data_IF_765259225743
#
_entry.id   IF_765259225743
#
_cell.length_a   1.000
_cell.length_b   1.000
_cell.length_c   1.000
_cell.angle_alpha   90.00
_cell.angle_beta   90.00
_cell.angle_gamma   90.00
#
_symmetry.space_group_name_H-M   'P 1'
#
loop_
_entity.id
_entity.type
_entity.pdbx_description
1 polymer ?
#
# COMPACT_ATOMS: atom_id res chain seq x y z
N UNK A 1 2.09 -16.77 -4.15
CA UNK A 1 2.47 -16.47 -2.68
C UNK A 1 2.34 -17.72 -1.39
N UNK A 2 3.45 -17.88 -1.07
CA UNK A 2 3.92 -19.58 -0.24
C UNK A 2 4.06 -19.40 1.15
N UNK A 3 3.86 -20.77 1.60
CA UNK A 3 4.11 -21.16 2.87
C UNK A 3 5.64 -20.08 3.15
N UNK A 4 6.10 -20.50 2.02
CA UNK A 4 7.79 -20.04 2.52
C UNK A 4 7.33 -18.77 2.90
N UNK A 5 6.91 -17.52 2.45
CA UNK A 5 6.84 -16.33 2.60
C UNK A 5 6.31 -16.35 3.88
N UNK A 6 5.36 -16.96 4.35
CA UNK A 6 4.77 -16.46 5.88
C UNK A 6 6.15 -16.72 6.51
N UNK A 7 6.74 -18.22 6.65
CA UNK A 7 7.73 -18.85 7.36
C UNK A 7 9.02 -17.84 7.66
N UNK A 8 9.39 -17.14 6.46
CA UNK A 8 10.56 -16.40 6.46
C UNK A 8 9.94 -15.02 7.08
N UNK A 9 9.34 -14.77 6.79
CA UNK A 9 8.34 -13.20 7.49
C UNK A 9 8.20 -13.57 9.11
N UNK A 10 8.04 -14.71 9.04
CA UNK A 10 7.91 -15.06 10.98
C UNK A 10 9.21 -14.82 11.49
N UNK A 11 10.01 -15.81 10.43
CA UNK A 11 11.77 -15.73 11.07
C UNK A 11 12.54 -14.58 11.10
N UNK A 12 11.71 -13.57 10.24
CA UNK A 12 12.52 -12.51 10.57
C UNK A 12 11.60 -11.16 11.75
N UNK A 13 10.53 -11.74 12.03
CA UNK A 13 10.08 -10.80 12.68
C UNK A 13 8.97 -10.09 12.15
N UNK A 14 9.04 -9.60 10.18
CA UNK A 14 7.83 -9.17 9.84
C UNK A 14 6.91 -9.69 9.85
N UNK A 15 5.78 -8.45 10.00
CA UNK A 15 4.42 -8.72 10.75
C UNK A 15 3.40 -8.32 9.23
N UNK A 16 3.90 -8.25 8.02
CA UNK A 16 3.67 -7.69 6.81
C UNK A 16 3.94 -8.24 5.80
N UNK A 17 3.07 -9.21 4.54
CA UNK A 17 3.59 -9.60 3.54
C UNK A 17 2.48 -8.81 2.58
N UNK A 18 3.26 -8.65 1.71
CA UNK A 18 2.51 -7.61 0.60
C UNK A 18 2.37 -8.54 -1.11
N UNK A 19 1.16 -8.36 -0.89
CA UNK A 19 0.65 -9.84 -2.18
C UNK A 19 0.60 -8.81 -3.78
N UNK A 20 1.01 -8.92 -4.78
CA UNK A 20 0.86 -8.39 -6.16
C UNK A 20 -0.22 -9.36 -6.72
N UNK A 21 -1.25 -8.55 -7.07
CA UNK A 21 -2.02 -8.78 -7.66
C UNK A 21 -1.92 -9.06 -9.17
N UNK A 22 -0.96 -8.35 -9.81
CA UNK A 22 -0.55 -9.03 -11.16
C UNK A 22 -1.63 -7.73 -12.70
N UNK A 23 -0.77 -8.15 -13.69
CA UNK A 23 -1.38 -7.50 -14.91
C UNK A 23 -2.54 -8.95 -15.67
N UNK A 24 -4.01 -8.23 -15.46
CA UNK A 24 -4.89 -8.96 -15.83
C UNK A 24 -5.84 -8.46 -17.04
N UNK A 25 -6.84 -8.90 -17.50
CA UNK A 25 -7.81 -8.52 -18.53
C UNK A 25 -8.95 -8.27 -17.47
N UNK A 26 -9.28 -8.09 -15.95
CA UNK A 26 -10.28 -7.46 -15.33
C UNK A 26 -11.18 -8.20 -15.76
N UNK A 27 -11.13 -9.23 -15.77
CA UNK A 27 -12.29 -10.39 -16.30
C UNK A 27 -13.00 -10.73 -14.88
N UNK A 28 -14.18 -11.39 -14.87
CA UNK A 28 -15.25 -11.84 -13.27
C UNK A 28 -14.03 -12.86 -12.91
N UNK A 29 -13.63 -13.63 -13.97
CA UNK A 29 -12.74 -14.78 -13.03
C UNK A 29 -11.33 -14.43 -12.71
N UNK A 30 -11.16 -13.31 -13.53
CA UNK A 30 -9.18 -12.75 -12.40
C UNK A 30 -9.64 -12.56 -11.43
N UNK A 31 -10.71 -11.57 -11.08
CA UNK A 31 -11.70 -11.98 -9.66
C UNK A 31 -11.50 -12.29 -9.34
N UNK A 32 -12.72 -13.25 -9.30
CA UNK A 32 -12.66 -15.04 -8.63
C UNK A 32 -11.59 -15.56 -7.99
N UNK A 33 -10.70 -15.98 -8.92
CA UNK A 33 -9.26 -16.42 -8.78
C UNK A 33 -8.64 -15.34 -7.74
N UNK A 34 -8.40 -14.27 -7.83
CA UNK A 34 -8.00 -13.18 -6.87
C UNK A 34 -7.95 -13.53 -5.40
N UNK A 35 -9.76 -13.41 -5.44
CA UNK A 35 -10.52 -13.14 -4.26
C UNK A 35 -10.12 -13.99 -3.61
N UNK A 36 -10.01 -15.42 -4.18
CA UNK A 36 -9.90 -16.78 -3.68
C UNK A 36 -7.89 -17.72 -3.34
N UNK A 37 -7.23 -16.84 -3.79
CA UNK A 37 -6.23 -16.83 -3.75
C UNK A 37 -6.05 -15.38 -2.94
N UNK A 38 -6.26 -14.53 -1.84
CA UNK A 38 -6.37 -13.61 -0.69
C UNK A 38 -6.76 -14.95 0.77
N UNK A 39 -8.34 -15.19 0.14
CA UNK A 39 -9.11 -16.17 1.28
C UNK A 39 -7.99 -17.05 1.65
N UNK A 40 -7.12 -18.17 0.87
CA UNK A 40 -6.07 -19.20 1.08
C UNK A 40 -4.92 -18.06 1.73
N UNK A 41 -4.28 -17.12 1.29
CA UNK A 41 -3.05 -16.38 1.54
C UNK A 41 -3.10 -16.09 3.20
N UNK A 42 -4.56 -15.71 3.30
CA UNK A 42 -4.77 -15.10 5.08
C UNK A 42 -4.96 -16.15 5.89
N UNK A 43 -5.36 -16.70 5.29
CA UNK A 43 -5.41 -18.45 6.31
C UNK A 43 -4.06 -18.73 6.23
N UNK A 44 -3.59 -18.70 5.46
CA UNK A 44 -1.98 -19.29 5.70
C UNK A 44 -1.21 -18.47 6.90
N UNK A 45 -1.25 -17.12 6.35
CA UNK A 45 -0.42 -15.97 7.16
C UNK A 45 -1.15 -15.58 8.47
N UNK A 46 -2.54 -16.82 9.07
CA UNK A 46 -2.70 -15.97 10.11
C UNK A 46 -2.59 -17.01 11.54
N UNK A 47 -1.79 -18.04 10.86
CA UNK A 47 -0.63 -18.94 11.50
C UNK A 47 0.01 -18.54 12.19
N UNK A 48 0.47 -17.63 11.73
CA UNK A 48 1.96 -16.90 12.09
C UNK A 48 1.48 -15.25 12.65
N UNK A 49 0.66 -14.65 12.61
CA UNK A 49 0.00 -13.89 13.18
C UNK A 49 0.48 -12.21 12.04
N UNK A 50 0.59 -12.99 10.90
CA UNK A 50 1.28 -12.21 9.44
C UNK A 50 -0.37 -11.49 8.78
N UNK A 51 -0.21 -10.34 8.79
CA UNK A 51 -1.26 -9.39 7.76
C UNK A 51 -0.44 -9.74 6.20
N UNK A 52 -1.56 -9.94 5.72
CA UNK A 52 -1.66 -9.14 3.93
C UNK A 52 -2.06 -8.53 3.82
N UNK A 53 -1.21 -7.62 2.75
CA UNK A 53 -1.51 -6.36 2.10
C UNK A 53 -1.62 -6.74 0.75
N UNK A 54 -2.71 -5.83 0.45
CA UNK A 54 -2.96 -5.71 -0.89
C UNK A 54 -2.89 -4.19 -1.81
N UNK A 55 -2.31 -3.60 -2.61
CA UNK A 55 -1.84 -2.42 -2.99
C UNK A 55 -2.94 -1.88 -4.46
N UNK A 56 -3.53 -0.49 -4.65
CA UNK A 56 -3.90 -0.27 -5.62
C UNK A 56 -2.86 0.59 -6.39
N UNK A 57 -2.33 -0.22 -7.62
CA UNK A 57 -1.40 0.60 -8.42
C UNK A 57 -1.89 1.53 -9.58
N UNK A 58 -1.36 2.51 -9.58
CA UNK A 58 -1.51 3.12 -10.81
C UNK A 58 -1.41 2.95 -12.11
N UNK A 59 -2.74 2.92 -13.23
CA UNK A 59 -2.70 2.55 -14.66
C UNK A 59 -1.98 3.05 -15.36
N UNK A 60 -0.87 4.41 -14.98
CA UNK A 60 -0.21 5.28 -15.79
C UNK A 60 1.43 4.38 -15.98
N UNK A 61 1.63 4.10 -14.37
CA UNK A 61 2.53 3.22 -14.20
C UNK A 61 2.96 1.75 -14.90
N UNK A 62 1.86 1.37 -14.51
CA UNK A 62 1.58 -0.26 -14.48
C UNK A 62 0.00 -0.46 -15.22
N UNK A 63 -0.50 -0.33 -16.42
CA UNK A 63 -1.00 -0.32 -17.44
C UNK A 63 -1.44 -1.85 -16.80
N UNK A 64 -2.85 -2.06 -17.02
CA UNK A 64 -3.89 -3.20 -16.57
C UNK A 64 -3.76 -4.02 -15.49
N UNK A 65 -2.97 -3.29 -14.55
CA UNK A 65 -2.87 -3.74 -13.38
C UNK A 65 -4.15 -4.19 -12.98
N UNK A 66 -4.61 -5.14 -12.15
CA UNK A 66 -5.75 -5.87 -11.61
C UNK A 66 -6.62 -4.66 -10.45
N UNK A 67 -5.55 -4.33 -9.71
CA UNK A 67 -5.99 -3.92 -8.83
C UNK A 67 -5.90 -2.30 -8.68
N UNK A 68 -6.29 -1.21 -9.39
CA UNK A 68 -5.92 -0.01 -9.91
C UNK A 68 -6.01 1.14 -8.93
N UNK A 69 -7.07 1.03 -7.84
CA UNK A 69 -8.08 2.10 -7.48
C UNK A 69 -8.52 1.53 -5.73
N UNK A 70 -8.61 2.63 -4.57
CA UNK A 70 -8.68 2.41 -3.34
C UNK A 70 -9.97 1.76 -3.51
N UNK A 71 -11.42 2.04 -4.07
CA UNK A 71 -12.43 1.67 -4.01
C UNK A 71 -12.68 0.10 -4.39
N UNK A 72 -11.83 -0.50 -5.38
CA UNK A 72 -12.08 -1.68 -5.68
C UNK A 72 -10.70 -2.67 -4.55
N UNK A 73 -10.05 -1.58 -4.11
CA UNK A 73 -9.21 -2.47 -2.96
C UNK A 73 -10.00 -2.59 -1.82
N UNK A 74 -11.26 -1.93 -1.53
CA UNK A 74 -12.19 -1.79 -0.12
C UNK A 74 -13.17 -3.23 -0.23
N UNK A 75 -13.75 -2.82 -2.23
CA UNK A 75 -14.49 -4.21 -2.33
C UNK A 75 -13.60 -5.96 -2.30
N UNK A 76 -12.57 -5.50 -2.58
CA UNK A 76 -11.98 -6.89 -2.40
C UNK A 76 -11.88 -6.90 -1.27
N UNK A 77 -11.56 -6.54 -0.10
CA UNK A 77 -11.54 -6.36 1.54
C UNK A 77 -12.36 -6.54 1.77
N UNK A 78 -13.42 -6.33 1.44
CA UNK A 78 -14.83 -6.68 1.86
C UNK A 78 -16.01 -8.13 1.65
N UNK A 79 -15.08 -8.38 0.65
CA UNK A 79 -15.76 -9.95 -0.19
C UNK A 79 -14.73 -10.71 0.36
N UNK A 80 -13.72 -10.39 0.63
CA UNK A 80 -12.87 -11.32 0.94
C UNK A 80 -13.03 -11.78 2.75
N UNK A 81 -13.17 -10.89 3.35
CA UNK A 81 -13.75 -10.87 4.87
C UNK A 81 -12.98 -11.83 5.93
N UNK A 82 -11.13 -11.00 5.50
CA UNK A 82 -10.74 -11.95 6.92
C UNK A 82 -10.02 -10.93 7.46
N UNK A 83 -9.96 -10.08 9.06
CA UNK A 83 -9.19 -9.54 9.86
C UNK A 83 -7.77 -9.22 9.46
N UNK A 84 -7.07 -9.85 8.69
CA UNK A 84 -5.81 -9.96 8.56
C UNK A 84 -5.41 -9.76 6.86
N UNK A 85 -6.11 -9.74 6.19
CA UNK A 85 -6.35 -8.80 4.96
C UNK A 85 -6.57 -7.04 5.19
N UNK A 86 -5.35 -6.34 4.66
CA UNK A 86 -5.63 -4.57 4.68
C UNK A 86 -4.98 -4.48 3.68
N UNK A 87 -4.93 -2.95 3.47
CA UNK A 87 -4.38 -2.60 2.53
C UNK A 87 -3.60 -1.43 2.57
N UNK A 88 -2.52 -1.61 1.53
CA UNK A 88 -1.67 -1.05 1.46
C UNK A 88 -1.67 0.34 1.11
N UNK A 89 -1.41 1.47 1.80
CA UNK A 89 -2.18 2.88 1.20
C UNK A 89 -0.65 3.54 0.69
N UNK A 90 -0.43 3.59 -0.83
CA UNK A 90 0.64 4.41 -1.48
C UNK A 90 -0.01 5.96 -1.42
N UNK A 91 0.09 6.73 -0.88
CA UNK A 91 -0.14 7.99 -1.35
C UNK A 91 0.54 8.67 -2.74
N UNK A 92 1.48 8.16 -3.25
CA UNK A 92 1.35 8.14 -5.07
C UNK A 92 0.97 7.63 -5.74
N UNK A 93 0.50 6.38 -5.80
CA UNK A 93 -0.65 5.80 -5.99
C UNK A 93 -1.91 6.19 -6.33
N UNK A 94 -2.15 6.58 -4.64
CA UNK A 94 -3.60 7.18 -5.01
C UNK A 94 -3.83 8.36 -5.22
N UNK A 95 -2.63 9.25 -5.14
CA UNK A 95 -2.69 10.68 -6.05
C UNK A 95 -3.20 10.34 -7.34
N UNK A 96 -2.25 10.30 -7.77
CA UNK A 96 -2.20 9.71 -9.53
C UNK A 96 -3.67 9.54 -9.54
N UNK A 97 -4.37 8.05 -9.06
CA UNK A 97 -5.73 7.73 -9.86
C UNK A 97 -6.96 8.91 -9.03
N UNK A 98 -6.77 9.20 -7.68
CA UNK A 98 -7.77 9.36 -6.92
C UNK A 98 -8.16 10.93 -6.49
N UNK A 99 -6.23 11.18 -6.06
CA UNK A 99 -6.25 12.19 -5.35
C UNK A 99 -7.02 12.00 -3.87
N UNK A 100 -7.29 13.42 -3.16
CA UNK A 100 -8.17 13.59 -1.93
C UNK A 100 -7.60 12.79 -0.48
N UNK A 101 -6.04 12.67 -0.40
CA UNK A 101 -5.41 11.36 0.81
C UNK A 101 -5.98 11.79 1.46
N UNK A 102 -5.85 12.66 2.62
CA UNK A 102 -6.38 13.15 3.89
C UNK A 102 -7.66 12.43 4.03
N UNK A 103 -8.49 12.76 3.02
CA UNK A 103 -10.21 12.37 3.66
C UNK A 103 -10.16 10.88 3.59
N UNK A 104 -9.03 10.50 2.21
CA UNK A 104 -9.36 8.73 1.70
C UNK A 104 -8.53 7.72 3.44
N UNK A 105 -7.75 8.48 4.07
CA UNK A 105 -6.85 8.10 4.94
C UNK A 105 -7.85 8.03 6.13
N UNK A 106 -8.53 9.05 6.03
CA UNK A 106 -9.53 9.40 8.14
C UNK A 106 -10.43 8.42 7.76
N UNK A 107 -11.48 8.13 6.29
CA UNK A 107 -12.19 7.74 6.42
C UNK A 107 -12.19 5.89 6.27
N UNK A 108 -10.95 5.78 5.88
CA UNK A 108 -10.60 4.14 5.70
C UNK A 108 -9.36 4.40 6.79
N UNK A 109 -9.11 4.48 7.44
CA UNK A 109 -7.38 4.21 8.31
C UNK A 109 -7.85 2.70 9.10
N UNK A 110 -8.96 1.83 9.71
CA UNK A 110 -9.30 1.00 10.04
C UNK A 110 -8.95 -0.14 9.48
N UNK A 111 -8.69 0.39 7.54
CA UNK A 111 -8.96 -0.44 6.86
C UNK A 111 -7.45 -0.84 6.30
N UNK A 112 -6.33 -0.27 6.45
CA UNK A 112 -4.84 0.52 5.94
C UNK A 112 -3.94 -0.36 7.25
N UNK A 113 -3.38 -1.24 6.42
CA UNK A 113 -2.39 -2.06 7.20
C UNK A 113 -0.87 -1.38 6.94
N UNK A 114 -0.47 -0.20 6.24
CA UNK A 114 0.44 0.28 5.66
C UNK A 114 0.55 1.20 5.11
N UNK A 115 1.26 2.35 5.30
CA UNK A 115 1.22 3.77 4.41
C UNK A 115 2.57 3.72 3.84
N UNK A 116 2.58 4.02 2.39
CA UNK A 116 3.74 4.39 1.76
C UNK A 116 3.78 5.50 1.02
N UNK A 117 4.76 6.03 0.83
CA UNK A 117 4.80 7.57 0.16
C UNK A 117 6.01 7.71 -1.18
N UNK A 118 5.86 8.37 -2.14
CA UNK A 118 6.25 9.23 -3.03
C UNK A 118 6.22 10.88 -3.43
N UNK A 119 7.16 11.28 -4.30
CA UNK A 119 6.37 12.49 -4.90
C UNK A 119 5.24 12.05 -5.90
N UNK A 120 4.22 13.29 -6.17
CA UNK A 120 3.85 13.19 -7.06
C UNK A 120 3.69 14.86 -8.14
N UNK A 121 3.57 14.62 -9.65
CA UNK A 121 3.93 13.31 -10.38
C UNK A 121 6.05 12.93 -10.12
N UNK A 122 6.01 11.73 -10.65
CA UNK A 122 7.10 11.09 -11.06
C UNK A 122 7.73 10.57 -9.75
N UNK A 123 7.45 10.18 -8.69
CA UNK A 123 7.27 9.12 -7.78
C UNK A 123 9.36 9.70 -7.12
N UNK A 124 9.24 10.86 -7.18
CA UNK A 124 10.63 11.07 -6.40
C UNK A 124 10.89 11.48 -4.99
N UNK A 125 11.64 11.83 -4.74
CA UNK A 125 12.18 12.87 -3.11
C UNK A 125 10.77 13.32 -3.22
N UNK A 126 10.36 13.16 -1.65
CA UNK A 126 9.06 13.55 -1.25
C UNK A 126 9.36 15.12 -0.71
N UNK A 127 10.12 16.11 -1.66
CA UNK A 127 10.62 17.69 -1.23
C UNK A 127 9.91 18.23 -2.10
N UNK A 128 9.21 17.69 -3.26
CA UNK A 128 8.59 18.77 -4.20
C UNK A 128 7.09 18.00 -4.81
N UNK A 129 7.13 18.81 -5.62
CA UNK A 129 5.98 18.15 -6.55
C UNK A 129 4.36 18.58 -5.59
N UNK A 130 3.23 17.90 -5.84
CA UNK A 130 1.73 18.35 -5.68
C UNK A 130 1.68 18.07 -4.29
N UNK A 131 2.04 17.23 -3.61
CA UNK A 131 1.80 16.55 -2.14
C UNK A 131 2.46 17.62 -1.07
N UNK A 132 1.78 18.26 -0.20
CA UNK A 132 2.74 18.90 1.04
C UNK A 132 3.03 17.96 2.12
N UNK A 133 3.90 17.04 1.86
CA UNK A 133 4.29 15.37 2.74
C UNK A 133 4.34 16.22 3.95
N UNK A 134 5.23 17.37 4.64
CA UNK A 134 5.18 17.99 6.26
C UNK A 134 3.74 18.07 6.61
N UNK A 135 2.69 18.90 6.19
CA UNK A 135 1.62 18.67 6.26
C UNK A 135 0.66 17.27 6.56
N UNK A 136 0.71 16.64 5.65
CA UNK A 136 0.62 15.40 5.36
C UNK A 136 0.55 14.22 6.53
N UNK A 137 2.34 14.25 6.63
CA UNK A 137 2.58 13.29 7.48
C UNK A 137 2.28 13.96 9.48
N UNK A 138 2.03 15.53 9.44
CA UNK A 138 1.16 16.13 10.64
C UNK A 138 -0.08 15.45 11.32
N UNK A 139 -0.58 15.45 9.98
CA UNK A 139 -2.08 15.08 9.64
C UNK A 139 -2.33 13.57 9.67
N UNK A 140 -1.70 12.91 9.07
CA UNK A 140 -1.40 11.28 10.05
C UNK A 140 -1.26 10.78 10.86
N UNK A 141 -0.63 11.82 11.53
CA UNK A 141 -0.10 11.59 13.26
C UNK A 141 -1.53 12.06 14.00
N UNK A 142 -1.75 13.02 13.36
CA UNK A 142 -3.27 13.88 14.20
C UNK A 142 -4.49 12.81 14.37
N UNK A 143 -4.49 11.85 13.33
CA UNK A 143 -5.72 11.14 13.18
C UNK A 143 -5.57 9.98 13.28
N UNK A 144 -4.39 9.07 13.97
CA UNK A 144 -4.29 8.02 15.17
C UNK A 144 -3.12 6.99 14.39
N UNK A 145 -2.76 7.16 13.14
CA UNK A 145 -1.59 6.28 12.53
C UNK A 145 -0.43 6.05 13.86
N UNK A 146 -0.16 4.95 14.22
CA UNK A 146 0.88 4.00 14.99
C UNK A 146 1.70 3.26 13.95
N UNK A 147 1.91 3.11 12.90
CA UNK A 147 2.54 2.55 11.75
C UNK A 147 3.31 3.26 11.54
N UNK A 148 4.91 2.75 10.98
CA UNK A 148 5.92 3.01 9.92
C UNK A 148 5.23 3.91 8.47
N UNK A 149 5.87 4.85 8.06
CA UNK A 149 5.50 5.15 6.87
C UNK A 149 6.69 4.92 6.05
N UNK A 150 6.41 4.43 4.62
CA UNK A 150 7.58 3.80 3.82
C UNK A 150 7.62 5.06 2.93
N UNK A 151 8.89 5.27 2.57
CA UNK A 151 9.42 6.03 1.67
C UNK A 151 10.20 5.10 0.51
N UNK A 152 8.75 4.81 -0.78
CA UNK A 152 9.04 3.78 -1.99
C UNK A 152 9.13 4.85 -2.65
N UNK A 153 10.29 5.83 -3.28
CA UNK A 153 10.74 6.50 -4.41
C UNK A 153 11.94 6.21 -5.21
N UNK A 154 11.86 6.70 -6.48
CA UNK A 154 13.17 6.79 -7.27
C UNK A 154 14.12 8.15 -6.84
N UNK A 155 14.92 7.69 -6.69
CA UNK A 155 15.82 9.11 -6.47
C UNK A 155 16.48 9.27 -7.45
N UNK A 156 16.57 10.85 -7.62
CA UNK A 156 16.82 11.60 -8.84
C UNK A 156 18.52 11.52 -8.67
N UNK A 157 18.97 11.11 -7.53
CA UNK A 157 20.87 10.85 -7.61
C UNK A 157 20.96 8.89 -6.88
N UNK A 158 21.99 9.02 -6.05
CA UNK A 158 21.89 8.51 -5.04
C UNK A 158 21.04 8.58 -4.25
N UNK A 159 20.52 7.09 -3.48
CA UNK A 159 19.92 6.86 -2.26
C UNK A 159 20.82 7.86 -0.85
N UNK A 160 21.73 8.03 -0.80
CA UNK A 160 22.39 9.16 0.41
C UNK A 160 21.91 10.29 -0.42
N UNK A 161 22.13 10.97 -0.98
CA UNK A 161 22.09 12.15 -1.44
C UNK A 161 20.17 12.82 -1.35
N UNK A 162 19.59 11.27 -1.77
CA UNK A 162 17.85 11.43 -1.61
C UNK A 162 17.77 11.90 -0.25
N UNK A 163 18.15 11.89 0.89
CA UNK A 163 17.62 11.62 1.85
C UNK A 163 17.49 13.24 2.41
N UNK A 164 17.95 13.89 2.21
CA UNK A 164 17.70 15.59 2.50
C UNK A 164 16.42 15.83 2.93
N UNK A 165 15.71 14.83 2.81
CA UNK A 165 14.07 15.92 3.05
C UNK A 165 13.73 15.04 4.61
N UNK A 166 14.26 14.51 4.88
CA UNK A 166 14.20 13.96 6.33
C UNK A 166 14.56 14.61 7.39
N UNK A 167 15.39 15.43 7.04
CA UNK A 167 15.22 16.59 7.95
C UNK A 167 14.63 17.73 8.40
N UNK A 168 14.12 18.01 7.43
CA UNK A 168 12.76 18.95 7.49
C UNK A 168 11.53 18.27 7.52
N UNK A 169 11.12 17.19 7.26
CA UNK A 169 9.65 16.73 7.87
C UNK A 169 9.84 15.57 8.96
N UNK A 170 10.76 15.83 9.83
CA UNK A 170 10.64 15.66 11.46
C UNK A 170 11.43 16.33 12.00
#
# INVERSE_FOLDING_TARGET
MCIRDSEYAASINCQNIHVIAGITGKTQEAEETFRENLRYATQKASNHGITILIEPLNLLDTPGYHLSDLDHAIETQDAVNKPNLKIMFDCYHIQVMQGNLLLRLKEHLPRIGHIQFANCPGRTEPDSGEINFPWLFAEIDSIGWEGYLGAEYIPKKSTEDSLGWIRNSL
#
